data_IF_707527228474
#
_entry.id   IF_707527228474
#
_cell.length_a   1.000
_cell.length_b   1.000
_cell.length_c   1.000
_cell.angle_alpha   90.00
_cell.angle_beta   90.00
_cell.angle_gamma   90.00
#
_symmetry.space_group_name_H-M   'P 1'
#
loop_
_entity.id
_entity.type
_entity.pdbx_description
1 polymer ?
#
# COMPACT_ATOMS: atom_id res chain seq x y z
N UNK A 1 -16.58 -7.39 -1.51
CA UNK A 1 -18.24 -7.11 -2.00
C UNK A 1 -18.80 -7.31 -0.79
N UNK A 2 -20.39 -6.47 -0.51
CA UNK A 2 -20.70 -6.37 1.28
C UNK A 2 -22.37 -6.09 0.45
N UNK A 3 -23.22 -6.36 1.16
CA UNK A 3 -24.89 -5.81 1.61
C UNK A 3 -25.23 -5.74 2.93
N UNK A 4 -25.76 -4.68 2.93
CA UNK A 4 -26.56 -4.09 4.51
C UNK A 4 -27.74 -5.22 4.89
N UNK A 5 -27.32 -5.81 5.43
CA UNK A 5 -28.21 -7.15 5.81
C UNK A 5 -29.41 -6.86 6.92
N UNK A 6 -29.58 -5.24 7.24
CA UNK A 6 -30.43 -4.70 7.84
C UNK A 6 -31.37 -4.52 6.69
N UNK A 7 -30.94 -4.51 5.32
CA UNK A 7 -31.61 -3.68 4.03
C UNK A 7 -32.31 -2.36 4.47
N UNK A 8 -31.55 -1.74 4.97
CA UNK A 8 -31.87 -0.63 4.73
C UNK A 8 -31.00 0.69 3.57
N UNK A 9 -30.11 -0.36 3.32
CA UNK A 9 -29.30 0.17 2.01
C UNK A 9 -29.40 -0.96 1.22
N UNK A 10 -30.21 -0.89 -0.11
CA UNK A 10 -30.49 -2.32 -0.74
C UNK A 10 -29.53 -2.58 -1.45
N UNK A 11 -29.39 -3.90 -1.84
CA UNK A 11 -28.72 -4.11 -3.32
C UNK A 11 -27.43 -5.02 -2.39
N UNK A 12 -26.61 -5.22 -3.41
CA UNK A 12 -25.02 -5.93 -3.41
C UNK A 12 -24.44 -4.76 -4.05
N UNK A 13 -22.91 -5.01 -3.33
CA UNK A 13 -22.43 -3.40 -3.44
C UNK A 13 -20.95 -4.22 -3.87
N UNK A 14 -20.36 -3.37 -4.99
CA UNK A 14 -18.82 -4.50 -4.72
C UNK A 14 -17.78 -3.23 -5.08
N UNK A 15 -16.92 -3.14 -4.25
CA UNK A 15 -15.71 -2.34 -4.66
C UNK A 15 -14.84 -3.19 -5.45
N UNK A 16 -13.55 -2.37 -5.71
CA UNK A 16 -12.36 -2.79 -7.11
C UNK A 16 -11.47 -1.69 -7.16
N UNK A 17 -10.71 -1.60 -7.83
CA UNK A 17 -9.67 -0.38 -8.42
C UNK A 17 -9.50 -0.74 -9.44
N UNK A 18 -9.17 -0.02 -10.45
CA UNK A 18 -8.97 0.17 -11.97
C UNK A 18 -8.19 1.28 -12.71
N UNK A 19 -7.68 1.22 -13.35
CA UNK A 19 -6.80 2.48 -14.59
C UNK A 19 -8.28 3.74 -14.77
N UNK A 20 -8.22 4.55 -14.34
CA UNK A 20 -8.71 5.78 -14.64
C UNK A 20 -8.00 5.66 -16.79
N UNK A 21 -9.61 6.06 -17.11
CA UNK A 21 -8.82 5.77 -18.62
C UNK A 21 -8.28 6.80 -18.73
N UNK A 22 -8.93 7.85 -18.65
CA UNK A 22 -8.17 9.43 -18.82
C UNK A 22 -7.15 9.64 -18.43
N UNK A 23 -6.54 9.08 -17.53
CA UNK A 23 -4.68 9.21 -17.65
C UNK A 23 -3.72 8.19 -17.73
N UNK A 24 -4.38 7.28 -19.05
CA UNK A 24 -3.63 6.46 -19.53
C UNK A 24 -2.85 7.18 -20.62
N UNK A 25 -1.12 7.14 -20.21
CA UNK A 25 -0.26 7.46 -21.39
C UNK A 25 0.63 6.60 -21.53
N UNK A 26 1.65 7.16 -22.71
CA UNK A 26 2.53 5.90 -22.70
C UNK A 26 3.65 6.21 -21.75
N UNK A 27 4.10 4.79 -21.56
CA UNK A 27 5.06 4.88 -20.43
C UNK A 27 6.30 5.24 -21.07
N UNK A 28 7.63 6.20 -20.37
CA UNK A 28 8.58 6.41 -20.23
C UNK A 28 9.70 5.85 -20.11
N UNK A 29 9.69 4.57 -19.28
CA UNK A 29 10.62 3.55 -18.86
C UNK A 29 10.13 2.30 -19.47
N UNK A 30 10.91 1.10 -18.65
CA UNK A 30 10.04 0.02 -18.65
C UNK A 30 8.54 -0.77 -17.84
N UNK A 31 8.48 0.27 -17.44
CA UNK A 31 7.33 0.47 -16.36
C UNK A 31 5.73 0.20 -16.89
N UNK A 32 5.24 -0.46 -16.86
CA UNK A 32 3.67 -0.86 -17.44
C UNK A 32 2.56 -1.09 -16.58
N UNK A 33 1.65 -0.21 -16.87
CA UNK A 33 0.55 -0.46 -15.12
C UNK A 33 -1.55 -0.25 -16.16
N UNK A 34 -0.89 -0.23 -16.75
CA UNK A 34 -2.17 0.09 -17.91
C UNK A 34 -2.00 -0.29 -19.53
N UNK A 35 -1.68 -1.70 -19.23
CA UNK A 35 -1.23 -2.36 -20.60
C UNK A 35 0.15 -2.59 -21.55
N UNK A 36 0.77 -2.95 -22.07
CA UNK A 36 1.78 -3.09 -22.78
C UNK A 36 2.52 -1.62 -23.01
N UNK A 37 3.47 -1.04 -22.42
CA UNK A 37 4.17 0.05 -22.92
C UNK A 37 3.01 1.23 -22.31
N UNK A 38 1.94 1.27 -21.63
CA UNK A 38 0.93 2.06 -21.56
C UNK A 38 0.96 2.04 -19.79
N UNK A 39 1.11 3.37 -19.31
CA UNK A 39 1.04 3.77 -17.98
C UNK A 39 -0.85 4.56 -17.45
N UNK A 40 -0.98 4.52 -16.67
CA UNK A 40 -2.58 5.31 -15.65
C UNK A 40 -3.00 5.15 -14.51
N UNK A 41 -3.34 6.04 -14.07
CA UNK A 41 -3.98 6.27 -12.47
C UNK A 41 -4.45 5.23 -11.82
N UNK A 42 -4.50 4.29 -10.87
CA UNK A 42 -5.10 3.47 -10.05
C UNK A 42 -6.41 4.06 -9.45
N UNK A 43 -7.51 3.85 -9.57
CA UNK A 43 -8.85 4.34 -8.83
C UNK A 43 -9.37 3.17 -7.97
N UNK A 44 -9.97 3.87 -7.00
CA UNK A 44 -10.85 2.48 -6.28
C UNK A 44 -12.35 3.11 -6.59
N UNK A 45 -13.40 2.35 -7.15
CA UNK A 45 -14.89 2.23 -8.00
C UNK A 45 -15.20 1.27 -6.79
N UNK A 46 -16.88 1.83 -6.78
CA UNK A 46 -17.72 0.77 -6.69
C UNK A 46 -18.67 1.00 -7.45
N UNK A 47 -19.48 -0.60 -7.83
CA UNK A 47 -20.84 -0.54 -8.27
C UNK A 47 -21.77 -1.19 -7.43
N UNK A 48 -23.41 -1.21 -7.89
CA UNK A 48 -23.84 -1.64 -7.16
C UNK A 48 -25.14 -2.19 -8.31
N UNK A 49 -25.61 -3.21 -7.67
CA UNK A 49 -27.05 -4.12 -8.05
C UNK A 49 -27.71 -4.48 -6.86
N UNK A 50 -29.03 -4.09 -7.79
CA UNK A 50 -30.23 -4.16 -6.98
C UNK A 50 -31.33 -5.32 -7.47
N UNK A 51 -30.73 -5.84 -8.16
CA UNK A 51 -31.94 -7.22 -9.00
C UNK A 51 -31.50 -8.59 -8.84
N UNK A 52 -29.91 -8.92 -7.67
CA UNK A 52 -29.40 -9.68 -7.37
C UNK A 52 -28.09 -10.19 -8.25
N UNK A 53 -27.32 -9.44 -8.94
CA UNK A 53 -26.25 -9.28 -9.85
C UNK A 53 -26.60 -9.20 -10.77
N UNK A 54 -27.57 -9.09 -11.60
CA UNK A 54 -28.18 -9.39 -13.21
C UNK A 54 -27.61 -8.21 -13.76
N UNK A 55 -27.93 -7.50 -13.56
CA UNK A 55 -27.52 -5.53 -13.95
C UNK A 55 -26.37 -4.77 -12.71
N UNK A 56 -25.24 -4.05 -13.00
CA UNK A 56 -24.39 -3.48 -12.35
C UNK A 56 -24.80 -1.97 -12.67
N UNK A 57 -24.93 -1.16 -11.66
CA UNK A 57 -24.68 0.65 -11.98
C UNK A 57 -22.88 0.94 -12.97
N UNK A 58 -23.31 1.86 -13.34
CA UNK A 58 -22.18 2.38 -13.75
C UNK A 58 -21.27 2.12 -12.92
N UNK A 59 -19.54 2.38 -12.93
CA UNK A 59 -18.56 2.77 -11.98
C UNK A 59 -18.75 4.37 -11.22
N UNK A 60 -18.40 4.32 -9.88
CA UNK A 60 -18.30 5.74 -9.33
C UNK A 60 -17.33 5.58 -8.44
N UNK A 61 -16.30 6.29 -8.68
CA UNK A 61 -15.10 6.69 -7.71
C UNK A 61 -15.13 7.07 -6.74
N UNK A 62 -14.69 6.76 -5.92
CA UNK A 62 -14.91 6.68 -4.07
C UNK A 62 -14.37 7.75 -3.64
N UNK A 63 -13.16 8.14 -4.71
CA UNK A 63 -12.06 9.23 -4.42
C UNK A 63 -11.58 9.73 -5.45
N UNK A 64 -11.93 11.01 -7.07
CA UNK A 64 -11.71 10.65 -7.68
C UNK A 64 -10.50 12.01 -7.62
N UNK A 65 -9.63 11.47 -6.63
CA UNK A 65 -8.38 12.05 -6.82
C UNK A 65 -7.29 12.24 -7.97
N UNK A 66 -6.93 13.19 -8.44
CA UNK A 66 -5.94 13.15 -9.68
C UNK A 66 -4.31 12.95 -9.44
N UNK A 67 -4.05 13.18 -8.02
CA UNK A 67 -3.21 12.12 -7.21
C UNK A 67 -3.17 10.98 -6.77
N UNK A 68 -2.23 9.97 -7.04
CA UNK A 68 -1.79 9.19 -6.15
C UNK A 68 -2.49 7.52 -7.09
N UNK A 69 -2.18 6.07 -7.01
CA UNK A 69 -2.31 4.93 -6.82
C UNK A 69 -3.43 4.56 -5.43
N UNK A 70 -4.69 4.50 -5.90
CA UNK A 70 -5.80 3.60 -4.89
C UNK A 70 -5.17 2.52 -5.21
N UNK A 71 -5.61 1.71 -4.49
CA UNK A 71 -4.97 0.25 -4.33
C UNK A 71 -5.70 -0.59 -2.98
N UNK A 72 -6.00 -1.78 -3.13
CA UNK A 72 -6.25 -2.93 -2.00
C UNK A 72 -7.75 -2.20 -1.62
N UNK A 73 -8.85 -1.92 -2.39
CA UNK A 73 -9.90 -1.47 -1.59
C UNK A 73 -10.47 -2.42 -0.64
N UNK A 74 -10.97 -2.26 0.41
CA UNK A 74 -12.58 -3.05 1.19
C UNK A 74 -13.68 -2.29 1.43
N UNK A 75 -14.68 -2.94 1.37
CA UNK A 75 -16.24 -2.12 1.84
C UNK A 75 -16.85 -3.01 2.27
N UNK A 76 -17.72 -1.81 3.77
CA UNK A 76 -18.70 -2.93 4.06
C UNK A 76 -19.93 -1.95 4.37
N UNK A 77 -20.96 -2.75 4.64
CA UNK A 77 -22.36 -2.00 4.59
C UNK A 77 -22.89 -2.53 5.53
N UNK A 78 -23.86 -1.58 6.50
CA UNK A 78 -24.92 -1.58 7.61
C UNK A 78 -25.40 -0.45 8.23
N UNK A 79 -26.65 -1.27 8.42
CA UNK A 79 -27.83 0.18 9.13
C UNK A 79 -28.11 1.42 8.09
N UNK A 80 -28.16 0.79 6.73
CA UNK A 80 -28.47 2.47 5.57
C UNK A 80 -27.03 3.27 5.50
N UNK A 81 -25.81 2.55 6.20
CA UNK A 81 -24.42 3.56 5.90
C UNK A 81 -23.98 2.47 4.82
N UNK A 82 -22.70 2.50 4.52
CA UNK A 82 -21.55 2.07 3.24
C UNK A 82 -20.35 3.02 3.76
N UNK A 83 -19.58 2.04 3.74
CA UNK A 83 -17.90 3.18 3.97
C UNK A 83 -16.89 1.44 3.46
N UNK A 84 -16.04 2.79 2.61
CA UNK A 84 -14.30 1.66 1.83
C UNK A 84 -13.56 2.59 2.29
N UNK A 85 -12.32 0.99 2.84
CA UNK A 85 -11.09 1.85 2.94
C UNK A 85 -10.68 1.05 1.86
N UNK A 86 -8.98 2.02 1.70
CA UNK A 86 -7.98 1.78 0.68
C UNK A 86 -6.76 2.56 1.20
N UNK A 87 -5.69 2.09 0.47
CA UNK A 87 -4.35 2.66 0.55
C UNK A 87 -4.37 3.62 -0.81
N UNK A 88 -3.74 4.81 -0.34
CA UNK A 88 -3.09 5.67 -1.74
C UNK A 88 -1.86 6.23 -1.52
N UNK A 89 -1.34 6.61 -2.58
CA UNK A 89 0.14 7.07 -2.03
C UNK A 89 -0.16 8.93 -2.92
N UNK A 90 -1.05 9.48 -2.69
CA UNK A 90 -1.33 10.69 -3.05
C UNK A 90 -0.28 11.83 -2.45
N UNK A 91 0.30 11.47 -1.34
CA UNK A 91 0.83 12.14 -0.05
C UNK A 91 2.50 12.08 -0.63
N UNK A 92 2.60 11.06 -1.91
CA UNK A 92 3.95 10.81 -2.03
C UNK A 92 4.16 11.87 -2.83
N UNK A 93 5.78 13.25 -2.58
CA UNK A 93 5.79 14.20 -3.09
C UNK A 93 5.98 14.18 -4.67
N UNK A 94 7.01 12.67 -5.26
CA UNK A 94 7.25 12.55 -6.20
C UNK A 94 6.20 11.53 -7.53
N UNK A 95 4.79 11.15 -6.61
CA UNK A 95 4.29 10.79 -7.61
C UNK A 95 3.70 11.33 -8.89
N UNK A 96 3.94 9.57 -9.75
CA UNK A 96 3.73 9.74 -11.19
C UNK A 96 3.71 8.83 -11.35
N UNK A 97 2.61 8.96 -12.81
CA UNK A 97 2.09 7.39 -13.01
C UNK A 97 2.96 6.92 -13.66
N UNK A 98 4.34 7.39 -14.11
CA UNK A 98 5.49 6.62 -15.23
C UNK A 98 5.98 5.84 -14.49
N UNK A 99 5.83 5.41 -12.92
CA UNK A 99 6.91 4.81 -11.69
C UNK A 99 6.21 3.96 -11.00
N UNK A 100 6.57 2.71 -10.35
CA UNK A 100 5.93 2.09 -9.32
C UNK A 100 5.73 2.71 -8.10
N UNK A 101 5.12 2.83 -7.17
CA UNK A 101 4.18 3.25 -6.15
C UNK A 101 5.56 3.69 -5.03
N UNK A 102 6.07 4.92 -5.07
CA UNK A 102 7.23 5.67 -3.80
C UNK A 102 8.41 5.53 -4.70
N UNK A 103 8.69 5.61 -6.15
CA UNK A 103 9.70 5.67 -7.38
C UNK A 103 9.77 6.36 -7.00
N UNK A 104 11.15 7.51 -7.30
CA UNK A 104 11.56 8.51 -8.23
C UNK A 104 12.52 7.92 -9.43
N UNK A 105 12.80 8.68 -10.50
CA UNK A 105 13.93 8.62 -11.35
C UNK A 105 14.65 9.85 -11.02
N UNK A 106 15.93 9.45 -10.27
CA UNK A 106 17.26 10.86 -10.15
C UNK A 106 17.47 10.74 -11.41
N UNK A 107 17.58 12.22 -12.48
CA UNK A 107 18.37 12.65 -13.26
C UNK A 107 19.66 12.09 -13.49
N UNK A 108 20.41 11.64 -14.72
CA UNK A 108 21.89 11.74 -14.32
C UNK A 108 21.87 10.10 -13.92
N UNK A 109 20.94 9.47 -13.03
CA UNK A 109 21.30 8.53 -12.93
C UNK A 109 20.64 6.89 -13.65
N UNK A 110 19.54 7.42 -14.23
CA UNK A 110 18.24 6.65 -15.18
C UNK A 110 18.08 5.18 -14.26
N UNK A 111 17.99 4.92 -13.12
CA UNK A 111 17.49 4.13 -11.79
C UNK A 111 16.62 4.47 -11.05
N UNK A 112 15.58 3.59 -10.40
CA UNK A 112 14.76 4.01 -9.59
C UNK A 112 15.37 4.11 -7.92
N UNK A 113 14.95 4.86 -7.46
CA UNK A 113 15.02 5.58 -6.49
C UNK A 113 13.47 5.36 -5.21
N UNK A 114 14.02 5.19 -4.29
CA UNK A 114 12.93 5.60 -2.84
C UNK A 114 12.74 6.94 -2.91
N UNK A 115 11.47 7.53 -3.11
CA UNK A 115 11.00 8.63 -2.68
C UNK A 115 10.84 9.29 -1.57
N UNK A 116 10.97 8.14 -1.07
CA UNK A 116 11.05 8.02 1.20
C UNK A 116 12.55 9.23 1.47
N UNK A 117 13.57 8.92 0.66
CA UNK A 117 14.52 9.75 0.91
C UNK A 117 14.46 11.29 0.72
N UNK A 118 13.28 11.50 -0.18
CA UNK A 118 13.07 12.99 -0.39
C UNK A 118 11.62 13.56 0.12
N UNK A 119 11.24 12.51 0.94
CA UNK A 119 9.56 12.81 1.25
C UNK A 119 9.89 13.68 2.67
N UNK A 120 8.97 14.58 2.85
CA UNK A 120 8.64 15.34 4.40
C UNK A 120 7.29 15.16 5.02
N UNK A 121 6.66 14.81 5.89
CA UNK A 121 8.01 13.66 6.61
C UNK A 121 8.22 12.45 5.81
N UNK A 122 9.73 12.41 6.51
CA UNK A 122 10.63 11.11 5.58
C UNK A 122 9.63 9.36 5.57
N UNK A 123 9.78 9.05 4.32
CA UNK A 123 8.89 7.93 4.49
C UNK A 123 7.13 7.91 4.15
N UNK A 124 6.94 9.79 3.83
CA UNK A 124 5.33 9.37 3.95
C UNK A 124 5.01 9.54 2.36
N UNK A 125 4.72 8.00 2.00
CA UNK A 125 4.65 7.90 0.40
C UNK A 125 3.03 7.16 0.79
N UNK A 126 2.81 5.61 1.16
CA UNK A 126 1.59 5.16 1.16
C UNK A 126 1.05 5.97 2.03
N UNK A 127 -0.35 5.88 2.17
CA UNK A 127 -1.37 6.30 3.15
C UNK A 127 -2.53 5.83 2.98
N UNK A 128 -3.41 5.38 4.25
CA UNK A 128 -4.56 4.60 4.34
C UNK A 128 -5.87 5.31 4.40
N UNK A 129 -6.56 5.32 3.72
CA UNK A 129 -7.54 6.62 3.66
C UNK A 129 -9.37 5.59 3.89
N UNK A 130 -10.05 6.66 4.25
CA UNK A 130 -11.59 5.95 4.56
C UNK A 130 -12.48 7.17 3.97
N UNK A 131 -14.09 6.60 3.13
CA UNK A 131 -14.84 7.48 2.40
C UNK A 131 -16.02 6.52 3.08
N UNK A 132 -16.98 7.07 3.55
CA UNK A 132 -18.12 7.03 3.78
C UNK A 132 -19.32 7.49 2.30
N UNK A 133 -20.23 6.45 2.10
CA UNK A 133 -21.40 6.73 1.03
C UNK A 133 -22.23 7.90 1.80
N UNK A 134 -22.62 9.12 1.12
CA UNK A 134 -23.26 10.15 1.49
C UNK A 134 -24.75 10.28 0.97
N UNK A 135 -24.97 9.59 -0.22
CA UNK A 135 -26.42 9.22 -0.74
C UNK A 135 -26.27 8.22 -1.68
N UNK A 136 -27.66 7.59 -1.91
CA UNK A 136 -27.95 6.40 -2.60
C UNK A 136 -29.52 6.40 -2.85
N UNK A 137 -29.85 6.27 -4.06
CA UNK A 137 -31.60 6.25 -4.38
C UNK A 137 -31.24 4.58 -5.74
N UNK A 138 -32.46 5.09 -6.25
CA UNK A 138 -32.33 3.95 -7.44
C UNK A 138 -31.54 4.41 -8.73
N UNK A 139 -31.52 5.90 -8.79
CA UNK A 139 -30.78 6.32 -10.30
C UNK A 139 -29.58 5.96 -9.95
N UNK A 140 -28.76 6.46 -8.46
CA UNK A 140 -27.27 6.72 -8.43
C UNK A 140 -26.40 6.57 -7.01
N UNK A 141 -25.38 6.59 -6.44
CA UNK A 141 -25.04 6.77 -5.77
C UNK A 141 -23.76 7.78 -5.45
N UNK A 142 -23.47 8.29 -4.11
CA UNK A 142 -22.39 9.53 -4.36
C UNK A 142 -21.86 8.87 -3.21
N UNK A 143 -20.24 9.20 -2.83
CA UNK A 143 -19.30 9.25 -1.76
C UNK A 143 -19.28 10.38 -1.18
N UNK A 144 -19.17 10.71 0.04
CA UNK A 144 -17.96 12.16 1.07
C UNK A 144 -16.60 12.00 0.45
N UNK A 145 -16.20 13.21 1.32
CA UNK A 145 -14.84 13.72 1.43
C UNK A 145 -13.88 12.60 1.76
N UNK A 146 -12.72 12.24 1.29
CA UNK A 146 -12.18 11.18 2.15
C UNK A 146 -11.43 11.74 2.82
N UNK A 147 -10.78 10.60 3.89
CA UNK A 147 -10.15 11.18 5.30
C UNK A 147 -9.21 10.10 5.10
N UNK A 148 -7.94 11.03 5.49
CA UNK A 148 -7.02 9.99 6.11
C UNK A 148 -7.17 8.93 7.10
N UNK A 149 -6.80 8.06 7.35
CA UNK A 149 -7.13 7.10 8.57
C UNK A 149 -5.98 6.46 9.19
N UNK A 150 -4.90 6.65 7.98
CA UNK A 150 -3.71 5.99 8.79
C UNK A 150 -2.91 7.50 9.25
N UNK A 151 -1.60 7.19 10.51
CA UNK A 151 -1.52 8.39 11.39
C UNK A 151 0.39 8.93 11.08
N UNK A 152 0.34 7.77 10.28
CA UNK A 152 1.88 8.10 9.64
C UNK A 152 1.91 7.27 8.56
N UNK A 153 2.79 7.73 7.11
CA UNK A 153 2.97 7.05 5.93
C UNK A 153 4.13 6.08 5.70
N UNK A 154 4.29 5.51 5.08
CA UNK A 154 5.38 3.93 4.66
C UNK A 154 5.99 4.18 3.30
N UNK A 155 7.03 3.80 3.32
CA UNK A 155 7.66 3.03 1.77
C UNK A 155 7.18 1.61 1.79
N UNK A 156 6.07 1.39 0.57
CA UNK A 156 5.77 0.10 0.40
C UNK A 156 6.79 -0.45 0.05
N UNK A 157 7.75 0.20 -1.00
CA UNK A 157 8.78 -0.89 -1.38
C UNK A 157 10.06 -1.34 -0.60
N UNK A 158 9.80 -1.50 0.04
CA UNK A 158 11.02 -2.01 1.23
C UNK A 158 11.56 -3.17 0.83
N UNK A 159 13.00 -3.78 0.64
CA UNK A 159 13.16 -4.78 0.48
C UNK A 159 13.47 -6.04 1.54
N UNK A 160 12.72 -5.84 1.59
CA UNK A 160 12.43 -7.17 3.27
C UNK A 160 13.11 -8.39 3.32
N UNK A 161 12.73 -8.71 2.03
CA UNK A 161 13.08 -10.49 2.21
C UNK A 161 14.19 -10.76 0.92
N UNK A 162 14.25 -12.05 0.97
CA UNK A 162 15.37 -12.39 0.12
C UNK A 162 17.20 -11.94 0.13
N UNK A 163 17.13 -11.29 1.28
CA UNK A 163 18.46 -10.87 2.04
C UNK A 163 18.34 -9.61 0.77
N UNK A 164 17.53 -8.49 1.07
CA UNK A 164 17.54 -7.47 0.81
C UNK A 164 17.18 -7.19 -0.80
N UNK A 165 16.25 -8.52 -1.25
CA UNK A 165 16.44 -8.24 -2.95
C UNK A 165 15.09 -8.17 -3.46
N UNK A 166 13.90 -8.36 -2.29
CA UNK A 166 12.75 -8.52 -2.51
C UNK A 166 12.05 -7.93 -1.36
N UNK A 167 11.01 -7.09 -2.56
CA UNK A 167 10.15 -5.74 -2.00
C UNK A 167 9.27 -6.69 -1.38
N UNK A 168 8.32 -6.11 -0.34
CA UNK A 168 7.16 -7.04 0.07
C UNK A 168 6.48 -5.63 0.73
N UNK A 169 5.29 -5.74 0.44
CA UNK A 169 4.52 -4.66 1.40
C UNK A 169 2.91 -5.72 1.27
N UNK A 170 2.39 -5.88 2.98
CA UNK A 170 1.23 -6.30 2.74
C UNK A 170 -0.17 -6.23 2.08
N UNK A 171 -1.09 -6.76 1.33
CA UNK A 171 -2.01 -6.01 0.61
C UNK A 171 -3.30 -6.89 1.45
N UNK A 172 -3.28 -6.60 2.83
CA UNK A 172 -4.76 -6.50 3.81
C UNK A 172 -5.04 -5.04 3.82
N UNK A 173 -6.22 -4.70 3.41
CA UNK A 173 -6.57 -3.89 4.26
C UNK A 173 -8.57 -4.43 4.11
N UNK A 174 -8.64 -4.29 5.72
CA UNK A 174 -10.41 -4.67 5.82
C UNK A 174 -11.78 -3.33 6.73
N UNK A 175 -12.46 -3.67 6.59
CA UNK A 175 -13.22 -2.80 7.30
C UNK A 175 -14.41 -3.85 7.63
N UNK A 176 -14.86 -2.95 9.24
CA UNK A 176 -15.86 -4.04 9.60
C UNK A 176 -16.80 -2.82 10.12
N UNK A 177 -17.91 -2.85 9.95
CA UNK A 177 -19.31 -2.10 10.99
C UNK A 177 -20.11 -2.31 11.83
N UNK A 178 -19.92 -1.91 13.33
CA UNK A 178 -20.74 -2.29 13.63
C UNK A 178 -21.80 -1.37 14.50
N UNK A 179 -22.82 -1.73 14.59
CA UNK A 179 -24.40 -0.77 15.56
C UNK A 179 -23.28 -0.52 16.67
N UNK A 180 -23.22 0.66 17.38
CA UNK A 180 -23.20 0.77 18.65
C UNK A 180 -24.49 0.78 19.75
N UNK A 181 -24.26 -0.07 20.76
CA UNK A 181 -24.84 -0.13 21.83
C UNK A 181 -25.70 0.60 22.33
N UNK A 182 -26.77 0.55 22.19
CA UNK A 182 -28.09 1.53 22.61
C UNK A 182 -27.86 2.87 24.02
N UNK A 183 -26.91 2.63 24.83
CA UNK A 183 -26.46 2.86 26.01
C UNK A 183 -25.48 4.42 25.45
N UNK A 184 -24.83 3.98 24.29
CA UNK A 184 -23.83 5.06 23.54
C UNK A 184 -24.64 5.95 23.32
N UNK A 185 -25.81 5.96 22.70
CA UNK A 185 -27.02 6.75 22.26
C UNK A 185 -26.27 7.78 20.59
N UNK A 186 -25.46 7.40 20.32
CA UNK A 186 -25.28 8.08 18.87
C UNK A 186 -25.75 7.90 17.25
N UNK A 187 -26.75 7.11 17.53
CA UNK A 187 -27.32 6.76 16.92
C UNK A 187 -26.85 6.34 15.24
N UNK A 188 -25.24 6.20 15.54
CA UNK A 188 -24.30 5.89 14.44
C UNK A 188 -23.70 4.55 14.13
N UNK A 189 -23.74 4.25 12.77
CA UNK A 189 -22.60 2.85 13.32
C UNK A 189 -21.21 3.21 13.30
N UNK A 190 -20.35 2.26 13.78
CA UNK A 190 -19.14 2.30 13.89
C UNK A 190 -17.97 1.40 13.01
N UNK A 191 -17.13 1.92 12.15
CA UNK A 191 -16.39 1.50 11.78
C UNK A 191 -15.18 1.21 12.26
N UNK A 192 -14.72 0.27 12.11
CA UNK A 192 -13.01 -0.61 12.31
C UNK A 192 -12.34 -0.82 11.12
N UNK A 193 -11.21 -0.41 11.32
CA UNK A 193 -11.12 -0.55 9.47
C UNK A 193 -9.26 -0.95 10.20
N UNK A 194 -8.59 -2.52 9.46
CA UNK A 194 -7.02 -2.14 9.65
C UNK A 194 -6.60 -2.40 8.25
N UNK A 195 -5.37 -2.28 8.60
CA UNK A 195 -4.35 -2.29 6.71
C UNK A 195 -2.85 -3.12 7.57
N UNK A 196 -2.60 -3.37 6.62
CA UNK A 196 -0.97 -3.60 6.48
C UNK A 196 -0.22 -2.20 6.47
N UNK A 197 1.42 -2.26 6.87
CA UNK A 197 1.73 -0.75 7.12
C UNK A 197 3.10 -1.46 7.35
N UNK A 198 4.21 -0.51 6.16
CA UNK A 198 5.85 -0.60 6.79
C UNK A 198 6.18 0.54 7.66
N UNK A 199 5.37 1.47 8.09
CA UNK A 199 6.22 2.36 8.93
C UNK A 199 7.55 2.40 10.21
N UNK A 200 7.11 1.16 10.44
CA UNK A 200 8.01 1.19 11.91
C UNK A 200 9.20 -0.02 11.26
N UNK A 201 9.50 0.14 9.77
CA UNK A 201 10.43 -1.01 8.78
C UNK A 201 11.41 -0.03 9.77
N UNK A 202 12.76 -0.43 9.86
CA UNK A 202 13.91 0.75 9.81
C UNK A 202 14.77 0.52 8.82
N UNK A 203 14.84 1.28 8.07
CA UNK A 203 16.10 1.76 6.69
C UNK A 203 17.57 0.87 7.28
N UNK A 204 18.02 0.35 6.20
CA UNK A 204 19.37 0.00 6.47
C UNK A 204 20.15 0.72 5.32
N UNK A 205 21.39 -0.29 4.95
CA UNK A 205 21.90 0.19 3.69
C UNK A 205 22.48 -1.74 3.29
N UNK A 206 22.40 -2.06 2.28
CA UNK A 206 22.88 -2.74 1.80
C UNK A 206 24.37 -3.08 1.22
N UNK A 207 25.04 -3.63 2.24
CA UNK A 207 26.72 -3.33 1.89
C UNK A 207 26.99 -4.11 0.40
N UNK A 208 26.08 -4.64 -0.11
CA UNK A 208 26.48 -4.83 -2.18
C UNK A 208 26.30 -3.87 -2.64
N UNK A 209 25.55 -2.57 -1.83
CA UNK A 209 25.33 -1.38 -2.89
C UNK A 209 26.35 -0.55 -2.60
N UNK A 210 27.36 -0.02 -3.77
CA UNK A 210 27.92 1.05 -3.38
C UNK A 210 28.16 1.86 -4.71
N UNK A 211 28.60 3.55 -3.89
CA UNK A 211 28.38 4.56 -4.81
C UNK A 211 29.19 4.38 -6.33
N UNK A 212 29.64 3.60 -6.56
CA UNK A 212 30.94 3.56 -7.53
C UNK A 212 30.40 2.32 -8.69
N UNK A 213 29.65 1.32 -7.89
CA UNK A 213 29.53 0.17 -8.61
C UNK A 213 27.91 0.18 -9.74
N UNK A 214 28.06 -0.42 -11.38
CA UNK A 214 26.93 -0.30 -12.17
C UNK A 214 25.98 -1.85 -11.77
N UNK A 215 26.86 -2.73 -10.58
CA UNK A 215 26.04 -4.11 -10.28
C UNK A 215 27.40 -4.99 -9.53
N UNK A 216 26.96 -5.05 -8.14
CA UNK A 216 25.39 -5.44 -7.41
C UNK A 216 24.46 -4.50 -6.96
N UNK A 217 24.75 -3.43 -6.99
CA UNK A 217 24.17 -2.20 -6.55
C UNK A 217 24.51 -0.97 -6.64
N UNK A 218 23.72 0.19 -6.14
CA UNK A 218 23.60 1.78 -6.17
C UNK A 218 23.05 1.95 -4.63
N UNK A 219 22.90 2.58 -3.72
CA UNK A 219 22.32 3.04 -2.74
C UNK A 219 20.93 3.71 -2.92
N UNK A 220 19.86 2.89 -3.27
CA UNK A 220 18.63 3.43 -3.86
C UNK A 220 17.66 4.00 -2.68
N UNK A 221 17.72 3.16 -1.53
CA UNK A 221 17.07 3.92 -0.26
C UNK A 221 15.72 3.09 -0.19
N UNK A 222 15.74 1.45 -0.94
CA UNK A 222 14.72 0.83 -0.35
C UNK A 222 15.44 -0.22 0.71
N UNK A 223 16.58 -0.47 0.79
CA UNK A 223 17.33 -1.50 1.57
C UNK A 223 16.39 -1.46 3.37
N UNK A 224 16.38 -1.96 4.00
CA UNK A 224 16.30 -2.43 5.17
C UNK A 224 17.09 -2.96 6.54
N UNK A 225 17.76 -2.65 7.46
CA UNK A 225 18.33 -3.00 8.87
C UNK A 225 18.29 -4.55 8.59
N UNK A 226 19.28 -5.42 8.63
CA UNK A 226 19.78 -6.90 8.88
C UNK A 226 20.96 -6.68 8.83
N UNK A 227 21.37 -7.88 10.30
CA UNK A 227 22.94 -7.49 10.50
C UNK A 227 23.63 -9.06 10.23
N UNK A 228 24.11 -8.79 8.80
CA UNK A 228 24.75 -9.97 8.44
C UNK A 228 26.21 -9.59 8.35
N UNK A 229 26.93 -10.58 8.43
CA UNK A 229 28.34 -10.24 8.43
C UNK A 229 28.87 -11.09 6.76
N UNK A 230 29.67 -10.27 6.01
CA UNK A 230 30.52 -10.45 4.95
C UNK A 230 31.69 -12.02 5.21
N UNK A 231 31.25 -13.08 4.70
CA UNK A 231 32.16 -14.46 5.07
C UNK A 231 33.31 -14.25 3.65
N UNK A 232 32.80 -13.37 2.87
CA UNK A 232 34.01 -13.40 1.47
C UNK A 232 35.13 -12.09 2.20
N UNK A 233 34.92 -11.53 3.13
CA UNK A 233 35.94 -10.51 3.97
C UNK A 233 36.69 -11.21 4.68
N UNK A 234 35.75 -11.65 5.66
CA UNK A 234 36.06 -13.47 6.87
C UNK A 234 36.78 -14.44 6.46
N UNK A 235 37.29 -14.84 5.93
CA UNK A 235 37.83 -15.55 5.15
C UNK A 235 39.84 -15.54 5.27
N UNK A 236 40.17 -14.45 6.24
CA UNK A 236 40.91 -14.33 6.65
C UNK A 236 41.39 -14.54 7.85
N UNK A 237 40.58 -15.56 8.74
CA UNK A 237 40.61 -15.60 9.91
C UNK A 237 39.66 -16.06 10.96
N UNK A 238 38.77 -17.15 10.52
CA UNK A 238 37.73 -17.77 11.47
C UNK A 238 37.86 -19.50 10.83
N UNK A 239 38.15 -20.34 11.85
CA UNK A 239 38.63 -21.58 11.84
C UNK A 239 36.74 -21.82 11.90
N UNK A 240 36.43 -22.99 11.07
CA UNK A 240 35.29 -24.19 11.63
C UNK A 240 35.05 -23.88 12.73
N UNK A 241 33.49 -23.82 13.16
CA UNK A 241 32.81 -24.83 12.43
C UNK A 241 31.05 -24.74 12.95
N UNK A 242 30.95 -23.44 14.28
CA UNK A 242 29.70 -23.12 14.18
C UNK A 242 28.38 -21.83 13.65
N UNK A 243 28.64 -21.53 12.11
CA UNK A 243 28.08 -21.17 11.72
C UNK A 243 27.25 -21.79 10.72
N UNK A 244 26.04 -21.71 10.82
CA UNK A 244 25.07 -22.37 9.36
C UNK A 244 24.91 -21.83 8.79
N UNK A 245 25.66 -22.49 7.66
CA UNK A 245 26.55 -22.69 6.41
C UNK A 245 25.28 -21.43 5.25
N UNK A 246 25.74 -20.24 5.20
CA UNK A 246 25.96 -19.59 3.77
C UNK A 246 25.71 -20.60 2.80
N UNK A 247 24.49 -20.99 1.90
CA UNK A 247 24.60 -21.00 0.70
C UNK A 247 25.91 -20.89 0.40
N UNK A 248 26.55 -22.41 -0.90
CA UNK A 248 27.40 -22.09 -1.54
C UNK A 248 28.10 -20.95 -2.88
N UNK A 249 26.61 -19.77 -2.94
CA UNK A 249 27.20 -19.17 -3.35
C UNK A 249 26.66 -17.66 -3.16
N UNK A 250 26.81 -17.47 -1.48
CA UNK A 250 26.50 -16.43 -0.83
C UNK A 250 27.34 -15.92 0.19
N UNK A 251 27.89 -14.77 0.13
CA UNK A 251 29.40 -14.38 0.89
C UNK A 251 28.73 -13.59 1.98
N UNK A 252 27.26 -13.73 2.42
CA UNK A 252 26.64 -13.40 3.74
C UNK A 252 26.15 -14.46 4.58
N UNK A 253 26.59 -14.09 5.94
CA UNK A 253 25.61 -14.70 6.99
C UNK A 253 23.99 -14.68 6.52
N UNK A 254 23.44 -15.44 7.56
CA UNK A 254 22.13 -15.22 8.06
C UNK A 254 21.50 -13.40 8.47
N UNK A 255 20.66 -13.03 8.39
CA UNK A 255 20.34 -11.95 9.41
C UNK A 255 20.23 -12.37 11.56
N UNK A 256 21.37 -11.75 11.87
CA UNK A 256 21.25 -11.98 13.37
C UNK A 256 21.22 -11.08 13.64
N UNK A 257 19.93 -10.41 13.53
CA UNK A 257 19.34 -8.96 14.51
C UNK A 257 17.64 -8.64 13.78
N UNK A 258 17.12 -10.30 13.03
CA UNK A 258 15.87 -9.89 12.60
C UNK A 258 15.04 -9.20 12.81
N UNK A 259 14.69 -9.02 14.55
CA UNK A 259 14.23 -8.45 15.19
C UNK A 259 14.31 -7.08 15.51
N UNK A 260 15.42 -6.70 14.89
CA UNK A 260 16.04 -5.10 15.00
C UNK A 260 15.27 -4.03 14.32
N UNK A 261 14.04 -4.81 13.22
CA UNK A 261 12.84 -3.56 13.11
C UNK A 261 12.89 -3.51 11.23
N UNK A 262 14.30 -4.23 10.74
CA UNK A 262 13.87 -4.46 9.26
C UNK A 262 12.96 -5.54 8.85
N UNK A 263 12.02 -6.24 9.36
CA UNK A 263 11.05 -7.01 9.07
C UNK A 263 9.80 -7.05 9.52
N UNK A 264 9.50 -5.41 10.08
CA UNK A 264 8.17 -5.04 10.62
C UNK A 264 7.80 -4.80 9.68
N UNK A 265 6.55 -6.00 9.82
CA UNK A 265 5.31 -5.94 8.94
C UNK A 265 4.02 -6.10 9.87
N UNK A 266 3.56 -4.73 10.41
CA UNK A 266 2.70 -4.34 11.34
C UNK A 266 1.19 -4.11 10.55
N UNK A 267 0.03 -4.45 11.52
CA UNK A 267 -1.26 -4.43 11.43
C UNK A 267 -1.36 -3.54 11.76
N UNK A 268 -1.99 -2.03 11.29
CA UNK A 268 -2.82 -1.36 12.52
C UNK A 268 -4.18 -0.68 12.02
N UNK A 269 -4.76 -0.09 13.09
CA UNK A 269 -5.76 0.43 12.77
C UNK A 269 -6.66 1.54 12.78
N UNK A 270 -8.29 2.19 12.92
CA UNK A 270 -8.57 2.86 13.31
C UNK A 270 -9.94 3.09 13.24
N UNK A 271 -10.64 3.77 14.56
CA UNK A 271 -12.27 3.53 14.35
C UNK A 271 -12.51 4.71 13.81
N UNK A 272 -13.81 4.69 12.99
CA UNK A 272 -14.74 5.80 12.43
C UNK A 272 -16.57 5.61 12.90
N UNK A 273 -16.96 7.27 13.60
CA UNK A 273 -18.60 7.04 13.15
C UNK A 273 -18.87 7.59 12.29
N UNK A 274 -19.61 6.57 11.42
CA UNK A 274 -20.50 6.81 10.16
C UNK A 274 -21.73 7.24 10.36
N UNK A 275 -21.78 9.10 10.78
CA UNK A 275 -23.10 9.45 10.80
C UNK A 275 -24.36 9.04 10.11
#
# INVERSE_FOLDING_TARGET
VTSDPTGQLPGVWLVYNEIRPRSIEPSVTSYSSAGSGRVGQSLTYVIRSIDDGQTWSNPVAVDPNLRGHQFFPDIDALSGRLGVVWQDNRTDPFYSVQFPIGNVLIPGLNRAFSSAYFATPYGNIVNSFFAGLTSANTMGFTFGTSEKVSTKGHQSQYEMFGSRQTPFHGDYNWIQMATLPPELNLGTVYAYMTWTDNRDVVPGVDPRETQSDPNPGFIDGFDVQQCRTDLGTVAQGLGSADIPLARRDAPFTGDTCGNAGGLDQNIYGAGKLIP
#
